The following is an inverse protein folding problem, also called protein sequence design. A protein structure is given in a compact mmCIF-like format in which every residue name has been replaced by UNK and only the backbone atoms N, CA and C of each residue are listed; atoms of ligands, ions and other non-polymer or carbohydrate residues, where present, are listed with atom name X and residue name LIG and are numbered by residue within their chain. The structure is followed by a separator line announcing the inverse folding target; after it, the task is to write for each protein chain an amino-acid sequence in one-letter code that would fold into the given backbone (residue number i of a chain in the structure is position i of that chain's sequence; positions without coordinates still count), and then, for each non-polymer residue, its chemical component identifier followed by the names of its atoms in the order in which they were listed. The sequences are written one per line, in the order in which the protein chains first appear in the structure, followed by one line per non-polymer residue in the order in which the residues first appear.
data_IF_644532787846
#
_entry.id   IF_644532787846
#
_cell.length_a   1.000
_cell.length_b   1.000
_cell.length_c   1.000
_cell.angle_alpha   90.00
_cell.angle_beta   90.00
_cell.angle_gamma   90.00
#
_symmetry.space_group_name_H-M   'P 1'
#
loop_
_entity.id
_entity.type
_entity.pdbx_description
1 polymer ?
#
# COMPACT_ATOMS: atom_id res chain seq x y z
N UNK A 1 25.84 -20.46 12.88
CA UNK A 1 24.70 -19.90 13.03
C UNK A 1 23.52 -20.24 12.88
N UNK A 2 22.50 -20.22 13.51
CA UNK A 2 21.10 -20.42 13.58
C UNK A 2 21.03 -21.35 12.34
N UNK A 3 20.03 -22.49 12.43
CA UNK A 3 18.88 -23.23 11.54
C UNK A 3 17.83 -22.14 11.94
N UNK A 4 17.21 -21.05 10.61
CA UNK A 4 15.76 -20.91 10.72
C UNK A 4 15.14 -21.64 9.44
N UNK A 5 14.66 -22.18 9.69
CA UNK A 5 13.32 -22.19 8.96
C UNK A 5 12.27 -20.83 8.51
N UNK A 6 12.73 -20.16 7.55
CA UNK A 6 12.48 -18.48 7.56
C UNK A 6 11.02 -18.05 7.09
N UNK A 7 9.91 -18.50 8.08
CA UNK A 7 9.11 -17.39 7.82
C UNK A 7 9.69 -15.76 7.69
N UNK A 8 9.68 -15.30 6.70
CA UNK A 8 9.62 -14.03 6.22
C UNK A 8 9.48 -12.57 7.35
N UNK A 9 10.09 -11.93 7.64
CA UNK A 9 9.20 -11.09 8.39
C UNK A 9 9.02 -9.59 7.59
N UNK A 10 8.09 -9.21 8.16
CA UNK A 10 7.43 -7.89 6.82
C UNK A 10 7.65 -6.72 7.58
N UNK A 11 8.77 -6.37 6.76
CA UNK A 11 9.37 -4.89 6.99
C UNK A 11 8.42 -3.68 7.96
N UNK A 12 6.96 -3.85 7.08
CA UNK A 12 5.83 -2.55 7.43
C UNK A 12 5.05 -3.25 8.66
N UNK A 13 5.02 -4.37 8.92
CA UNK A 13 4.30 -4.56 10.54
C UNK A 13 4.66 -5.13 11.28
N UNK A 14 6.21 -6.14 11.25
CA UNK A 14 7.16 -6.43 11.69
C UNK A 14 6.49 -8.30 12.27
N UNK A 15 5.45 -8.56 11.37
CA UNK A 15 5.30 -9.95 11.53
C UNK A 15 5.51 -10.89 10.46
N UNK A 16 5.28 -12.01 11.09
CA UNK A 16 5.98 -13.23 9.74
C UNK A 16 4.81 -13.23 8.56
N UNK A 17 5.56 -13.33 7.62
CA UNK A 17 4.68 -13.43 6.51
C UNK A 17 4.96 -14.84 5.42
N UNK A 18 3.25 -15.26 5.07
CA UNK A 18 3.13 -16.94 5.07
C UNK A 18 3.85 -16.49 3.35
N UNK A 19 3.91 -17.40 3.07
CA UNK A 19 4.12 -17.96 1.21
C UNK A 19 3.38 -17.36 0.19
N UNK A 20 1.98 -17.61 0.80
CA UNK A 20 0.81 -16.98 -0.26
C UNK A 20 0.70 -15.11 0.25
N UNK A 21 1.24 -14.40 0.88
CA UNK A 21 1.12 -12.85 1.12
C UNK A 21 2.59 -12.37 0.96
N UNK A 22 3.76 -13.55 0.83
CA UNK A 22 4.97 -13.45 0.77
C UNK A 22 5.38 -12.33 -0.67
N UNK A 23 5.97 -10.97 -0.46
CA UNK A 23 6.17 -9.67 -1.48
C UNK A 23 7.55 -9.49 -1.16
N UNK A 24 8.41 -9.70 -1.83
CA UNK A 24 10.01 -9.19 -2.21
C UNK A 24 10.00 -8.33 -2.61
N UNK A 25 10.32 -7.17 -2.40
CA UNK A 25 10.88 -5.71 -2.45
C UNK A 25 12.34 -5.71 -2.51
N UNK A 26 13.04 -5.13 -3.28
CA UNK A 26 14.50 -4.80 -3.50
C UNK A 26 15.31 -5.88 -1.97
N UNK A 27 14.81 -7.35 -2.46
CA UNK A 27 14.79 -8.13 -1.05
C UNK A 27 14.41 -7.89 0.33
N UNK A 28 13.57 -7.10 0.29
CA UNK A 28 12.33 -7.05 1.84
C UNK A 28 11.51 -7.99 2.03
N UNK A 29 10.70 -8.94 2.70
CA UNK A 29 9.52 -9.19 2.67
C UNK A 29 8.56 -8.00 3.24
N UNK A 30 7.40 -8.06 2.48
CA UNK A 30 5.97 -7.25 3.28
C UNK A 30 4.75 -8.16 2.81
N UNK A 31 3.58 -8.09 3.05
CA UNK A 31 2.93 -8.69 2.92
C UNK A 31 1.99 -7.86 1.71
N UNK A 32 1.56 -8.77 1.09
CA UNK A 32 0.34 -8.10 0.30
C UNK A 32 -0.26 -6.94 0.37
N UNK A 33 -1.04 -7.33 1.90
CA UNK A 33 -1.79 -6.26 2.58
C UNK A 33 -0.93 -4.85 3.17
N UNK A 34 0.04 -5.16 3.74
CA UNK A 34 1.08 -4.53 4.30
C UNK A 34 1.16 -3.63 3.40
N UNK A 35 1.18 -3.51 1.93
CA UNK A 35 1.51 -3.12 0.88
C UNK A 35 0.75 -1.52 0.48
N UNK A 36 1.04 -0.51 1.36
CA UNK A 36 0.73 0.64 1.68
C UNK A 36 0.89 2.00 1.46
N UNK A 37 0.15 3.45 0.94
CA UNK A 37 1.31 4.00 1.07
C UNK A 37 1.11 4.69 1.74
N UNK A 38 2.17 5.42 2.28
CA UNK A 38 2.29 6.08 3.72
C UNK A 38 1.83 7.33 4.08
N UNK A 39 1.32 8.09 3.01
CA UNK A 39 1.09 9.33 2.63
C UNK A 39 -0.30 8.87 3.04
N UNK A 40 -1.36 8.28 2.23
CA UNK A 40 -2.84 8.24 2.22
C UNK A 40 -3.19 6.75 2.81
N UNK A 41 -1.91 5.99 3.28
CA UNK A 41 -2.75 4.43 3.45
C UNK A 41 -3.53 3.78 2.40
N UNK A 42 -3.89 4.26 1.37
CA UNK A 42 -4.29 3.39 0.84
C UNK A 42 -3.62 2.24 0.38
N UNK A 43 -4.19 0.86 -0.10
CA UNK A 43 -3.52 -0.30 -0.60
C UNK A 43 -3.49 0.01 -2.12
N UNK A 44 -1.93 -0.45 -2.31
CA UNK A 44 -1.12 0.02 -3.28
C UNK A 44 -0.56 -1.57 -3.92
N UNK A 45 -1.23 -1.32 -5.20
CA UNK A 45 -0.44 -2.77 -6.01
C UNK A 45 0.67 -2.91 -6.70
N UNK A 46 1.60 -4.31 -6.54
CA UNK A 46 2.78 -4.52 -7.08
C UNK A 46 3.35 -3.91 -8.43
N UNK A 47 1.94 -3.66 -9.58
CA UNK A 47 1.59 -2.70 -10.19
C UNK A 47 2.06 -1.76 -10.87
N UNK A 48 1.59 -0.69 -9.82
CA UNK A 48 1.89 0.43 -9.15
C UNK A 48 2.24 1.12 -7.64
N UNK A 49 3.36 0.90 -7.85
CA UNK A 49 3.81 1.52 -6.48
C UNK A 49 5.14 2.44 -6.84
N UNK A 50 5.98 2.99 -5.87
CA UNK A 50 7.06 3.32 -5.73
C UNK A 50 7.36 3.43 -4.82
N UNK A 51 8.77 3.04 -4.38
CA UNK A 51 9.43 3.09 -2.93
C UNK A 51 10.86 3.75 -3.04
N UNK A 52 10.61 4.71 -1.76
CA UNK A 52 12.21 5.37 -1.71
C UNK A 52 12.62 5.55 -0.09
N UNK A 53 13.65 5.52 0.28
CA UNK A 53 14.72 4.83 1.20
C UNK A 53 13.63 3.82 2.02
N UNK A 54 13.03 2.90 1.39
CA UNK A 54 12.55 1.66 2.20
C UNK A 54 10.68 2.39 2.30
N UNK A 55 10.32 3.33 2.14
CA UNK A 55 9.02 4.04 2.18
C UNK A 55 8.36 3.61 0.96
N UNK A 56 7.10 3.34 1.12
CA UNK A 56 6.22 3.20 -0.14
C UNK A 56 4.86 4.31 -0.41
N UNK A 57 4.61 4.71 -1.51
CA UNK A 57 4.24 5.59 -2.25
C UNK A 57 3.55 5.26 -3.23
N UNK A 58 2.32 5.78 -3.66
CA UNK A 58 1.36 5.60 -4.77
C UNK A 58 2.17 6.25 -5.60
N UNK A 59 2.16 6.09 -6.98
CA UNK A 59 2.70 6.97 -7.97
C UNK A 59 1.96 8.26 -7.96
N UNK A 60 0.88 8.74 -7.43
CA UNK A 60 0.44 9.58 -7.22
C UNK A 60 0.60 10.54 -6.50
N UNK A 61 1.09 9.82 -5.46
CA UNK A 61 1.24 10.72 -3.79
C UNK A 61 3.02 10.86 -3.81
N UNK A 62 4.12 9.85 -4.58
CA UNK A 62 5.27 10.08 -4.88
C UNK A 62 5.50 11.04 -6.27
N UNK A 63 4.65 10.90 -7.38
CA UNK A 63 5.32 12.08 -8.04
C UNK A 63 4.54 13.37 -7.69
N UNK A 64 3.57 13.68 -6.47
CA UNK A 64 3.56 14.70 -5.77
C UNK A 64 4.08 15.12 -4.86
N UNK A 65 4.97 14.24 -4.02
CA UNK A 65 6.07 14.78 -3.37
C UNK A 65 7.36 15.04 -3.95
N UNK A 66 7.70 14.74 -5.25
CA UNK A 66 8.46 15.06 -6.19
C UNK A 66 8.55 16.43 -6.93
N UNK A 67 7.04 16.01 -7.18
CA UNK A 67 6.70 17.71 -8.31
C UNK A 67 5.99 18.76 -6.74
N UNK A 68 6.32 18.90 -5.20
CA UNK A 68 6.14 19.33 -4.51
C UNK A 68 7.63 20.73 -4.66
N UNK A 69 7.92 20.24 -5.75
CA UNK A 69 8.78 21.55 -6.18
C UNK A 69 8.18 21.88 -7.22
N UNK A 70 6.78 21.85 -7.58
CA UNK A 70 6.31 22.19 -9.16
C UNK A 70 4.71 21.73 -9.07
N UNK A 71 3.90 22.48 -8.56
CA UNK A 71 2.35 22.25 -9.15
C UNK A 71 1.87 21.24 -10.15
N UNK A 72 1.07 20.36 -9.54
CA UNK A 72 0.55 19.67 -10.94
C UNK A 72 -0.98 19.00 -9.50
N UNK A 73 -2.38 19.86 -10.26
CA UNK A 73 -3.47 19.22 -9.75
C UNK A 73 -3.83 18.02 -10.40
N UNK A 74 -3.95 16.84 -10.07
CA UNK A 74 -4.56 16.08 -10.22
C UNK A 74 -5.95 15.80 -9.70
N UNK A 75 -7.11 15.36 -10.20
CA UNK A 75 -8.49 14.86 -10.29
C UNK A 75 -8.26 13.34 -10.54
N UNK A 76 -8.63 12.67 -9.46
CA UNK A 76 -8.81 11.33 -9.16
C UNK A 76 -9.61 10.84 -8.30
N UNK A 77 -10.37 10.55 -8.88
CA UNK A 77 -11.88 9.77 -8.06
C UNK A 77 -11.11 9.35 -7.27
N UNK A 78 -11.46 9.78 -5.99
CA UNK A 78 -11.78 8.83 -4.74
C UNK A 78 -12.68 7.53 -4.98
N UNK A 79 -12.02 6.20 -4.64
CA UNK A 79 -13.31 4.78 -4.78
C UNK A 79 -14.11 5.51 -3.78
N UNK A 80 -15.25 5.95 -4.39
CA UNK A 80 -16.33 5.86 -3.57
C UNK A 80 -16.50 4.77 -2.68
N UNK A 81 -16.76 5.19 -1.19
CA UNK A 81 -17.53 4.26 -0.30
C UNK A 81 -19.50 4.85 -0.72
N UNK A 82 -19.79 4.32 -1.76
CA UNK A 82 -21.01 3.92 -1.79
C UNK A 82 -21.83 3.38 -0.65
N UNK A 83 -21.59 4.73 0.28
CA UNK A 83 -22.95 4.39 1.25
C UNK A 83 -24.39 4.42 0.81
N UNK A 84 -24.55 3.17 0.86
CA UNK A 84 -25.68 2.49 0.60
C UNK A 84 -26.54 3.18 2.01
N UNK A 85 -26.62 4.47 2.68
CA UNK A 85 -27.61 4.60 3.56
C UNK A 85 -29.04 4.78 3.00
N UNK A 86 -29.95 3.87 3.78
CA UNK A 86 -31.33 4.33 3.40
C UNK A 86 -32.45 4.50 1.71
N UNK A 87 -32.99 3.13 1.90
CA UNK A 87 -34.39 3.67 1.63
C UNK A 87 -35.21 2.01 1.27
N UNK A 88 -35.96 1.65 2.20
CA UNK A 88 -37.45 1.07 1.42
C UNK A 88 -38.28 0.63 3.10
N UNK A 89 -39.01 1.45 2.86
CA UNK A 89 -40.63 1.48 3.81
C UNK A 89 -41.53 0.77 2.57
N UNK A 90 -41.58 -0.12 2.96
CA UNK A 90 -43.17 -0.86 2.12
C UNK A 90 -43.67 -1.93 4.09
N UNK A 91 -44.69 -1.03 3.59
CA UNK A 91 -46.11 -1.41 4.51
C UNK A 91 -46.54 -2.67 4.30
#
# INVERSE_FOLDING_TARGET
MSFTGTLDKCKACDKTVYVVDLLSLEGVPYHKSCFKCSHCKGTLQMSNYSSMDGVLFCKTHFEQLFKESGNFSKNFQSGEPLVSFHLRHES
#
